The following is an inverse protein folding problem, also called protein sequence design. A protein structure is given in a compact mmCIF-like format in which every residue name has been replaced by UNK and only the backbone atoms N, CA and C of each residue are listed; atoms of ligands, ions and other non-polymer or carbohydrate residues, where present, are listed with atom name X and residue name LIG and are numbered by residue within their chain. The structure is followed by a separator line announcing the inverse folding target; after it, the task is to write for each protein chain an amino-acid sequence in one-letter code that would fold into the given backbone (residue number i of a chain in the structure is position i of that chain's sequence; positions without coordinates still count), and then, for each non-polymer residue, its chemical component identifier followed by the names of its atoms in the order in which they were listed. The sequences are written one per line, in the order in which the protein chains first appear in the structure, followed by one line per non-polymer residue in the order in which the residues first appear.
data_IF_365215093360
#
_entry.id   IF_365215093360
#
_cell.length_a   1.000
_cell.length_b   1.000
_cell.length_c   1.000
_cell.angle_alpha   90.00
_cell.angle_beta   90.00
_cell.angle_gamma   90.00
#
_symmetry.space_group_name_H-M   'P 1'
#
loop_
_entity.id
_entity.type
_entity.pdbx_description
1 polymer ?
#
# COMPACT_ATOMS: atom_id res chain seq x y z
N UNK A 1 -5.53 17.73 -8.90
CA UNK A 1 -5.19 16.42 -9.19
C UNK A 1 -6.03 15.19 -8.85
N UNK A 2 -6.58 14.12 -9.26
CA UNK A 2 -7.51 13.67 -8.99
C UNK A 2 -6.95 12.43 -7.52
N UNK A 3 -7.35 12.64 -6.66
CA UNK A 3 -6.60 12.20 -5.05
C UNK A 3 -7.57 10.78 -4.77
N UNK A 4 -8.28 9.84 -6.51
CA UNK A 4 -8.68 8.61 -6.07
C UNK A 4 -7.48 7.80 -5.89
N UNK A 5 -6.70 7.80 -4.83
CA UNK A 5 -5.68 6.79 -4.10
C UNK A 5 -6.77 5.60 -3.76
N UNK A 6 -7.25 4.23 -4.37
CA UNK A 6 -7.73 3.40 -3.50
C UNK A 6 -8.43 3.59 -2.11
N UNK A 7 -9.25 4.16 -1.67
CA UNK A 7 -9.63 3.71 -0.12
C UNK A 7 -9.99 3.34 0.32
N UNK A 8 -9.55 1.42 -0.71
CA UNK A 8 -10.44 0.41 -0.11
C UNK A 8 -9.46 -1.16 -0.52
N UNK A 9 -8.85 -2.16 -0.09
CA UNK A 9 -8.24 -2.91 -0.51
C UNK A 9 -9.43 -3.83 -1.10
N UNK A 10 -8.86 -5.31 -1.28
CA UNK A 10 -9.97 -5.87 -2.01
C UNK A 10 -11.01 -6.33 -1.10
N UNK A 11 -11.03 -6.37 -0.11
CA UNK A 11 -12.04 -6.61 1.00
C UNK A 11 -12.73 -5.99 0.99
N UNK A 12 -12.78 -4.87 0.86
CA UNK A 12 -13.39 -3.40 0.98
C UNK A 12 -12.93 -2.78 2.03
N UNK A 13 -12.38 -2.84 2.84
CA UNK A 13 -12.14 -2.23 3.91
C UNK A 13 -10.61 -1.26 4.11
N UNK A 14 -10.37 -0.61 4.65
CA UNK A 14 -9.41 0.45 4.19
C UNK A 14 -8.00 0.15 4.79
N UNK A 15 -6.55 0.41 3.46
CA UNK A 15 -5.03 -0.66 3.70
C UNK A 15 -4.83 0.46 5.15
N UNK A 16 -4.11 -0.39 5.52
CA UNK A 16 -2.85 0.39 5.74
C UNK A 16 -1.77 0.71 5.76
N UNK A 17 -1.15 2.21 6.04
CA UNK A 17 -0.09 2.79 5.58
C UNK A 17 1.04 2.07 5.89
N UNK A 18 2.26 2.06 5.12
CA UNK A 18 3.79 1.67 5.79
C UNK A 18 4.87 2.00 4.97
N UNK A 19 5.53 1.78 5.58
CA UNK A 19 7.05 2.32 4.73
C UNK A 19 7.78 1.27 4.43
N UNK A 20 8.31 1.39 3.26
CA UNK A 20 9.59 -0.07 2.73
C UNK A 20 10.80 0.28 3.00
N UNK A 21 11.19 -0.71 3.97
CA UNK A 21 12.64 -0.61 4.17
C UNK A 21 13.96 -1.59 3.42
N UNK A 22 13.32 -2.04 2.24
CA UNK A 22 14.39 -2.51 1.30
C UNK A 22 15.26 -1.44 0.56
N UNK A 23 16.39 -2.15 -0.02
CA UNK A 23 17.10 -1.35 -0.23
C UNK A 23 16.89 -0.92 -1.52
N UNK A 24 16.03 -1.43 -2.46
CA UNK A 24 15.37 -1.01 -3.54
C UNK A 24 14.63 0.31 -3.75
N UNK A 25 13.18 0.33 -2.23
CA UNK A 25 12.52 0.91 -2.25
C UNK A 25 12.79 1.81 -0.86
N UNK A 26 13.75 2.07 -0.11
CA UNK A 26 14.27 2.63 1.02
C UNK A 26 13.10 3.92 1.23
N UNK A 27 12.38 3.81 2.60
CA UNK A 27 11.59 5.11 2.99
C UNK A 27 10.56 5.23 1.95
N UNK A 28 10.20 4.71 1.17
CA UNK A 28 9.11 4.94 0.43
C UNK A 28 7.69 4.19 0.82
N UNK A 29 6.56 4.92 0.69
CA UNK A 29 5.30 4.62 1.85
C UNK A 29 4.58 4.02 0.58
N UNK A 30 3.64 3.01 1.33
CA UNK A 30 2.80 1.88 0.56
C UNK A 30 1.53 1.55 1.10
N UNK A 31 0.63 1.44 0.96
CA UNK A 31 -0.75 0.87 0.97
C UNK A 31 -0.79 -1.02 1.29
N UNK A 32 -1.33 -1.25 2.24
CA UNK A 32 -1.38 -2.82 2.33
C UNK A 32 -2.59 -3.04 2.49
N UNK A 33 -2.97 -4.31 2.59
CA UNK A 33 -4.38 -4.49 3.23
C UNK A 33 -3.53 -5.06 4.78
N UNK A 34 -4.61 -4.91 5.78
CA UNK A 34 -4.43 -4.74 7.59
C UNK A 34 -3.96 -6.45 7.43
N UNK A 35 -4.41 -7.11 6.96
CA UNK A 35 -4.66 -8.55 6.64
C UNK A 35 -3.42 -9.49 5.85
N UNK A 36 -2.02 -8.17 5.90
CA UNK A 36 -1.66 -8.93 4.73
C UNK A 36 -0.42 -9.80 5.84
N UNK A 37 0.08 -9.23 7.23
CA UNK A 37 0.80 -10.20 8.03
C UNK A 37 0.03 -11.22 8.98
N UNK A 38 -1.68 -10.79 9.09
CA UNK A 38 -2.06 -12.06 9.48
C UNK A 38 -1.76 -13.46 8.93
N UNK A 39 -1.68 -14.72 9.56
CA UNK A 39 -1.47 -15.86 9.53
C UNK A 39 -2.45 -16.55 7.93
N UNK A 40 -3.80 -15.58 8.18
CA UNK A 40 -4.43 -16.04 7.19
C UNK A 40 -4.41 -15.85 5.86
N UNK A 41 -4.56 -17.44 5.79
CA UNK A 41 -4.03 -18.00 4.16
C UNK A 41 -4.65 -17.06 2.91
N UNK A 42 -5.52 -16.37 3.39
CA UNK A 42 -6.37 -15.56 2.61
C UNK A 42 -5.95 -14.30 2.93
N UNK A 43 -4.58 -13.27 2.83
CA UNK A 43 -4.75 -12.17 3.10
C UNK A 43 -4.70 -11.26 0.97
N UNK A 44 -5.52 -10.35 1.01
CA UNK A 44 -6.18 -10.07 -0.43
C UNK A 44 -5.54 -9.47 -1.58
N UNK A 45 -3.98 -9.20 -1.21
CA UNK A 45 -2.42 -9.03 -1.16
C UNK A 45 -3.40 -7.41 -1.87
N UNK A 46 -3.67 -6.57 -1.73
CA UNK A 46 -4.00 -4.90 -2.08
C UNK A 46 -2.44 -5.13 -1.80
N UNK A 47 -1.55 -3.97 -2.78
CA UNK A 47 -0.86 -3.03 -2.68
C UNK A 47 -0.87 -1.71 -4.10
N UNK A 48 -0.46 -0.62 -3.13
CA UNK A 48 -0.49 0.53 -3.90
C UNK A 48 0.51 1.16 -3.47
N UNK A 49 1.55 2.02 -4.00
CA UNK A 49 2.22 3.16 -4.05
C UNK A 49 1.95 4.17 -3.28
N UNK A 50 2.02 5.03 -1.71
CA UNK A 50 1.41 5.90 -1.69
C UNK A 50 2.19 7.26 -1.90
N UNK A 51 3.49 7.09 -2.54
CA UNK A 51 4.52 8.00 -2.58
C UNK A 51 4.40 8.03 -4.43
N UNK A 52 4.37 9.16 -5.09
CA UNK A 52 4.38 8.92 -6.46
C UNK A 52 6.03 8.09 -6.92
N UNK A 53 5.86 7.58 -8.21
CA UNK A 53 6.57 6.80 -8.58
C UNK A 53 7.89 7.96 -9.28
N UNK A 54 7.80 9.10 -9.53
CA UNK A 54 8.75 10.46 -9.95
C UNK A 54 7.57 10.91 -8.69
N UNK A 55 9.49 12.15 -8.12
CA UNK A 55 9.18 13.83 -7.83
C UNK A 55 8.45 14.30 -9.24
N UNK A 56 7.16 14.75 -9.22
CA UNK A 56 6.53 15.49 -9.81
C UNK A 56 7.15 16.73 -9.54
N UNK A 57 8.38 16.78 -11.19
CA UNK A 57 9.38 17.71 -12.08
C UNK A 57 8.31 19.51 -11.81
#
# INVERSE_FOLDING_TARGET
MNYNRRLVCLYGAPPILKISWTNDNFERRFLDCRNYESSFQNSCKFFDWYDPEFPTQ
#
